data_IF_492837747195
#
_entry.id   IF_492837747195
#
_cell.length_a   1.000
_cell.length_b   1.000
_cell.length_c   1.000
_cell.angle_alpha   90.00
_cell.angle_beta   90.00
_cell.angle_gamma   90.00
#
_symmetry.space_group_name_H-M   'P 1'
#
loop_
_entity.id
_entity.type
_entity.pdbx_description
1 polymer ?
#
# COMPACT_ATOMS: atom_id res chain seq x y z
N UNK A 1 -14.57 -4.73 4.99
CA UNK A 1 -13.35 -4.51 3.72
C UNK A 1 -12.79 -6.07 4.62
N UNK A 2 -12.61 -7.11 4.04
CA UNK A 2 -11.56 -8.63 3.94
C UNK A 2 -10.26 -8.00 4.21
N UNK A 3 -9.92 -7.43 5.64
CA UNK A 3 -8.29 -6.99 5.15
C UNK A 3 -7.57 -8.14 5.63
N UNK A 4 -7.65 -9.18 5.49
CA UNK A 4 -6.98 -10.39 5.60
C UNK A 4 -6.58 -10.28 4.18
N UNK A 5 -6.61 -9.64 2.95
CA UNK A 5 -5.77 -10.28 2.02
C UNK A 5 -4.50 -9.19 1.72
N UNK A 6 -4.39 -8.51 2.52
CA UNK A 6 -3.17 -7.33 2.67
C UNK A 6 -2.06 -7.82 3.73
N UNK A 7 -2.54 -8.94 4.68
CA UNK A 7 -2.04 -9.11 5.75
C UNK A 7 -1.13 -10.86 5.77
N UNK A 8 0.51 -9.99 5.93
CA UNK A 8 1.56 -11.70 5.46
C UNK A 8 1.92 -11.73 6.66
N UNK A 9 2.13 -12.75 7.06
CA UNK A 9 3.03 -13.29 8.68
C UNK A 9 4.75 -13.60 7.75
N UNK A 10 5.02 -12.76 9.16
CA UNK A 10 6.88 -13.22 8.73
C UNK A 10 6.97 -14.72 8.72
N UNK A 11 8.27 -14.67 8.37
CA UNK A 11 8.36 -16.71 8.51
C UNK A 11 8.79 -17.24 9.40
N UNK A 12 9.01 -16.28 10.84
CA UNK A 12 9.21 -16.73 12.01
C UNK A 12 7.65 -17.05 12.63
N UNK A 13 6.93 -16.63 12.12
CA UNK A 13 5.36 -15.99 12.97
C UNK A 13 5.02 -15.26 13.81
N UNK A 14 5.52 -14.74 14.18
CA UNK A 14 5.57 -13.41 15.06
C UNK A 14 5.41 -12.21 14.94
N UNK A 15 5.68 -12.03 13.57
CA UNK A 15 5.00 -10.51 13.27
C UNK A 15 3.68 -10.38 11.84
N UNK A 16 3.24 -9.49 11.56
CA UNK A 16 2.28 -9.54 10.97
C UNK A 16 2.96 -7.90 10.12
N UNK A 17 3.00 -8.36 8.50
CA UNK A 17 3.08 -7.67 7.71
C UNK A 17 1.53 -6.90 7.07
N UNK A 18 1.72 -5.52 6.58
CA UNK A 18 0.80 -5.12 5.43
C UNK A 18 1.82 -5.18 4.31
N UNK A 19 0.87 -5.39 3.04
CA UNK A 19 1.29 -5.80 1.74
C UNK A 19 0.52 -4.95 0.50
N UNK A 20 0.60 -3.86 0.09
CA UNK A 20 -0.08 -3.17 -0.64
C UNK A 20 0.80 -2.72 -1.89
N UNK A 21 -0.40 -3.23 -2.95
CA UNK A 21 0.22 -3.18 -4.46
C UNK A 21 0.27 -2.03 -5.02
N UNK A 22 1.48 -1.90 -5.70
CA UNK A 22 1.32 -0.58 -6.01
C UNK A 22 1.11 -0.70 -7.64
N UNK A 23 -0.02 0.34 -8.00
CA UNK A 23 -0.98 0.13 -9.65
C UNK A 23 0.62 0.48 -10.74
N UNK A 24 0.63 -0.33 -11.77
CA UNK A 24 1.62 -0.73 -12.71
C UNK A 24 2.00 0.69 -13.29
N UNK A 25 1.43 1.85 -13.65
CA UNK A 25 1.19 3.05 -14.12
C UNK A 25 1.83 3.49 -13.05
N UNK A 26 1.99 3.53 -11.70
CA UNK A 26 2.78 4.45 -10.59
C UNK A 26 3.92 3.76 -10.31
N UNK A 27 4.28 2.97 -10.68
CA UNK A 27 5.12 1.92 -10.31
C UNK A 27 7.17 2.59 -10.44
N UNK A 28 6.67 3.27 -11.56
CA UNK A 28 8.12 3.76 -11.64
C UNK A 28 8.67 5.23 -10.90
N UNK A 29 7.46 5.38 -10.15
CA UNK A 29 7.54 6.88 -8.97
C UNK A 29 7.91 6.40 -7.85
N UNK A 30 7.64 4.82 -7.89
CA UNK A 30 8.59 3.88 -6.59
C UNK A 30 9.32 3.18 -6.94
N UNK A 31 10.50 3.49 -7.77
CA UNK A 31 11.90 3.09 -7.92
C UNK A 31 11.04 1.80 -8.77
N UNK A 32 10.75 1.54 -9.40
CA UNK A 32 9.99 0.12 -10.17
C UNK A 32 9.07 -0.90 -9.33
N UNK A 33 8.98 -0.14 -7.96
CA UNK A 33 8.48 -1.57 -6.80
C UNK A 33 6.97 -2.16 -7.26
N UNK A 34 6.89 -3.21 -6.87
CA UNK A 34 5.56 -3.71 -7.03
C UNK A 34 4.56 -4.09 -5.79
N UNK A 35 5.16 -3.20 -4.69
CA UNK A 35 4.59 -3.52 -3.64
C UNK A 35 5.52 -2.97 -2.48
N UNK A 36 4.55 -2.32 -1.77
CA UNK A 36 4.55 -2.17 -0.54
C UNK A 36 4.57 -2.94 0.60
N UNK A 37 5.81 -3.34 1.42
CA UNK A 37 5.38 -4.36 2.45
C UNK A 37 5.90 -3.32 4.21
N UNK A 38 4.72 -2.93 4.69
CA UNK A 38 5.35 -2.33 6.18
C UNK A 38 4.70 -3.65 7.61
N UNK A 39 5.76 -3.49 8.19
CA UNK A 39 5.29 -4.23 9.77
C UNK A 39 4.26 -3.23 10.15
N UNK A 40 3.40 -4.40 10.80
CA UNK A 40 2.29 -4.05 11.62
C UNK A 40 2.46 -3.91 13.01
N UNK A 41 4.28 -4.15 13.42
CA UNK A 41 4.35 -4.17 14.49
C UNK A 41 3.40 -4.90 15.72
N UNK A 42 2.16 -5.88 15.50
CA UNK A 42 1.58 -6.18 15.91
C UNK A 42 1.55 -7.77 15.95
N UNK A 43 1.67 -8.64 16.44
CA UNK A 43 1.46 -10.28 16.66
C UNK A 43 0.05 -11.07 16.59
N UNK A 44 -1.02 -10.00 17.49
CA UNK A 44 -1.84 -10.06 16.83
C UNK A 44 -2.96 -10.33 15.98
N UNK A 45 -3.60 -10.98 15.02
CA UNK A 45 -4.12 -11.03 13.48
C UNK A 45 -5.02 -10.05 13.40
N UNK A 46 -6.29 -9.73 14.55
CA UNK A 46 -7.57 -8.53 14.46
C UNK A 46 -6.25 -7.56 14.42
N UNK A 47 -5.89 -6.76 14.82
CA UNK A 47 -4.88 -5.85 15.41
C UNK A 47 -4.58 -5.20 14.32
N UNK A 48 -3.19 -6.45 13.41
CA UNK A 48 -2.67 -6.01 12.77
C UNK A 48 -3.71 -5.98 11.70
N UNK A 49 -4.77 -6.44 11.05
CA UNK A 49 -5.71 -6.11 10.17
C UNK A 49 -6.15 -4.89 10.20
N UNK A 50 -6.46 -4.24 11.32
CA UNK A 50 -6.76 -2.98 11.28
C UNK A 50 -6.03 -1.92 11.22
N UNK A 51 -4.54 -1.98 11.29
CA UNK A 51 -3.51 -1.29 11.05
C UNK A 51 -3.01 -1.87 9.61
N UNK A 52 -3.22 -2.78 8.83
CA UNK A 52 -3.18 -2.97 7.29
C UNK A 52 -4.40 -2.27 6.67
N UNK A 53 -5.52 -2.21 7.17
CA UNK A 53 -6.88 -1.38 6.46
C UNK A 53 -6.33 0.32 6.44
N UNK A 54 -5.69 0.70 7.97
CA UNK A 54 -5.51 1.82 7.93
C UNK A 54 -3.91 2.32 6.90
N UNK A 55 -3.45 1.72 6.57
CA UNK A 55 -2.38 1.16 5.84
C UNK A 55 -2.71 1.65 3.89
N UNK A 56 -3.92 0.57 3.95
CA UNK A 56 -3.93 0.74 2.54
C UNK A 56 -4.62 1.92 2.54
N UNK A 57 -5.73 1.92 3.09
CA UNK A 57 -6.60 3.46 2.90
C UNK A 57 -5.38 4.60 2.25
N UNK A 58 -4.40 5.35 3.90
CA UNK A 58 -3.73 6.02 3.43
C UNK A 58 -2.91 5.73 1.79
N UNK A 59 -2.38 4.83 1.62
CA UNK A 59 -1.83 4.33 0.18
C UNK A 59 -2.79 4.20 -0.71
N UNK A 60 -4.41 4.41 -1.19
CA UNK A 60 -5.00 4.52 -1.66
C UNK A 60 -5.53 6.50 -1.84
N UNK A 61 -5.14 7.07 -0.93
CA UNK A 61 -5.24 8.49 -0.90
C UNK A 61 -3.75 8.60 -1.77
N UNK A 62 -2.83 8.27 -1.34
CA UNK A 62 -1.82 8.87 -2.26
C UNK A 62 -1.44 8.64 -3.42
N UNK A 63 -1.71 7.47 -3.80
CA UNK A 63 -2.04 6.69 -5.19
C UNK A 63 -3.05 8.05 -6.49
N UNK A 64 -3.86 8.30 -5.67
CA UNK A 64 -5.56 8.95 -6.53
C UNK A 64 -4.48 10.63 -6.34
N UNK A 65 -3.85 11.23 -4.97
CA UNK A 65 -2.99 12.21 -5.50
C UNK A 65 -2.30 12.12 -6.43
N UNK A 66 -1.28 11.02 -6.92
CA UNK A 66 -0.09 10.83 -7.72
C UNK A 66 -0.67 11.53 -9.09
N UNK A 67 -1.57 10.30 -9.13
CA UNK A 67 -2.46 10.48 -10.67
C UNK A 67 -3.17 11.95 -10.57
N UNK A 68 -3.85 12.43 -10.12
CA UNK A 68 -4.27 14.01 -10.42
C UNK A 68 -3.15 14.83 -10.35
N UNK A 69 -1.79 14.39 -9.85
CA UNK A 69 -0.84 15.55 -10.10
C UNK A 69 -0.15 15.06 -11.44
N UNK A 70 -0.04 13.91 -12.14
CA UNK A 70 0.20 13.17 -13.47
C UNK A 70 -0.64 14.14 -14.38
N UNK A 71 -2.17 13.95 -14.65
CA UNK A 71 -3.03 14.21 -15.26
C UNK A 71 -2.71 16.04 -15.48
N UNK A 72 -2.63 16.65 -14.46
CA UNK A 72 -2.64 17.97 -14.59
C UNK A 72 -1.28 17.97 -15.34
N UNK A 73 -0.12 17.49 -15.24
CA UNK A 73 1.26 17.91 -15.96
C UNK A 73 0.81 17.41 -17.35
N UNK A 74 -0.11 16.50 -17.54
CA UNK A 74 -0.04 16.36 -18.97
C UNK A 74 -0.93 17.26 -19.83
N UNK A 75 -1.78 18.33 -18.65
CA UNK A 75 -2.74 19.23 -19.88
C UNK A 75 -1.89 20.60 -20.03
N UNK A 76 -0.93 20.67 -19.26
CA UNK A 76 0.15 21.86 -19.46
C UNK A 76 1.08 21.74 -20.68
N UNK A 77 1.29 20.50 -21.05
CA UNK A 77 2.34 19.87 -22.09
C UNK A 77 1.37 19.68 -23.66
N UNK A 78 0.16 19.90 -23.78
CA UNK A 78 -0.65 20.10 -25.02
C UNK A 78 -0.49 21.98 -25.25
#
# INVERSE_FOLDING_TARGET
MNNQRFLVRNRHGSTWHTRIHIPRHLQLMFSGRKEVRKSTKCEDKRQAGRVAGLWWAQYQVLFQEIEKQMSKKDVIRQ
#
